data_IF_282292111384
#
_entry.id   IF_282292111384
#
_cell.length_a   1.000
_cell.length_b   1.000
_cell.length_c   1.000
_cell.angle_alpha   90.00
_cell.angle_beta   90.00
_cell.angle_gamma   90.00
#
_symmetry.space_group_name_H-M   'P 1'
#
loop_
_entity.id
_entity.type
_entity.pdbx_description
1 polymer ?
#
# COMPACT_ATOMS: atom_id res chain seq x y z
N UNK A 1 -74.04 6.19 -0.75
CA UNK A 1 -73.11 5.39 -1.19
C UNK A 1 -73.64 4.40 -2.09
N UNK A 2 -74.10 3.94 -3.18
CA UNK A 2 -74.85 2.91 -3.70
C UNK A 2 -73.52 1.78 -3.29
N UNK A 3 -74.10 0.25 -2.99
CA UNK A 3 -73.71 -0.80 -2.62
C UNK A 3 -72.80 -1.19 -4.33
N UNK A 4 -71.49 -1.85 -3.75
CA UNK A 4 -70.90 -2.27 -5.36
C UNK A 4 -71.31 -3.27 -5.68
N UNK A 5 -72.24 -3.57 -6.88
CA UNK A 5 -72.95 -4.69 -7.05
C UNK A 5 -71.94 -5.50 -7.72
N UNK A 6 -71.98 -7.03 -7.75
CA UNK A 6 -70.65 -7.95 -8.25
C UNK A 6 -71.66 -9.16 -9.17
N UNK A 7 -71.13 -9.05 -10.33
CA UNK A 7 -71.74 -9.33 -11.58
C UNK A 7 -70.61 -10.98 -11.75
N UNK A 8 -71.46 -11.80 -11.76
CA UNK A 8 -70.53 -13.28 -12.52
C UNK A 8 -70.30 -13.16 -14.08
N UNK A 9 -68.93 -13.43 -14.32
CA UNK A 9 -68.99 -13.41 -15.60
C UNK A 9 -68.40 -14.89 -16.40
N UNK A 10 -68.44 -15.39 -17.39
CA UNK A 10 -67.37 -16.15 -17.97
C UNK A 10 -65.74 -15.64 -18.09
N UNK A 11 -65.61 -16.65 -16.90
CA UNK A 11 -64.08 -16.78 -16.67
C UNK A 11 -63.23 -16.65 -18.78
N UNK A 12 -63.65 -17.99 -19.02
CA UNK A 12 -62.57 -17.79 -20.57
C UNK A 12 -62.69 -16.74 -21.64
N UNK A 13 -63.96 -16.14 -21.62
CA UNK A 13 -64.53 -15.14 -22.11
C UNK A 13 -63.61 -13.58 -21.78
N UNK A 14 -63.62 -13.44 -20.56
CA UNK A 14 -62.97 -12.30 -19.74
C UNK A 14 -61.00 -12.42 -20.09
N UNK A 15 -60.90 -13.83 -20.25
CA UNK A 15 -59.35 -13.79 -19.96
C UNK A 15 -58.92 -13.64 -21.67
N UNK A 16 -59.88 -14.08 -22.75
CA UNK A 16 -59.63 -13.64 -23.78
C UNK A 16 -59.89 -11.96 -24.31
N UNK A 17 -60.97 -11.95 -24.09
CA UNK A 17 -61.37 -10.48 -24.24
C UNK A 17 -59.90 -9.19 -23.79
N UNK A 18 -59.66 -9.69 -22.20
CA UNK A 18 -58.42 -8.63 -21.84
C UNK A 18 -57.22 -8.74 -22.45
N UNK A 19 -56.96 -10.23 -23.09
CA UNK A 19 -55.46 -11.22 -22.81
C UNK A 19 -55.03 -11.00 -21.50
N UNK A 20 -55.25 -11.42 -20.60
CA UNK A 20 -54.96 -11.45 -19.84
C UNK A 20 -54.84 -12.80 -19.11
N UNK A 21 -53.63 -13.36 -18.51
CA UNK A 21 -53.72 -15.07 -18.45
C UNK A 21 -54.32 -15.26 -16.90
N UNK A 22 -54.93 -16.60 -16.31
CA UNK A 22 -55.23 -16.46 -15.40
C UNK A 22 -54.91 -16.46 -14.16
N UNK A 23 -53.54 -15.89 -14.57
CA UNK A 23 -52.31 -15.80 -13.41
C UNK A 23 -52.59 -14.61 -12.49
N UNK A 24 -52.28 -13.56 -12.86
CA UNK A 24 -52.91 -12.25 -12.60
C UNK A 24 -53.93 -12.08 -12.13
N UNK A 25 -55.38 -12.78 -12.66
CA UNK A 25 -56.38 -12.43 -11.99
C UNK A 25 -56.73 -12.84 -10.65
N UNK A 26 -56.29 -14.65 -10.79
CA UNK A 26 -56.06 -15.14 -8.94
C UNK A 26 -55.36 -14.12 -7.92
N UNK A 27 -54.57 -13.81 -8.67
CA UNK A 27 -53.16 -12.69 -7.45
C UNK A 27 -54.09 -11.21 -7.30
N UNK A 28 -54.57 -11.00 -8.40
CA UNK A 28 -55.31 -9.48 -8.17
C UNK A 28 -56.51 -10.20 -6.83
N UNK A 29 -57.03 -11.28 -7.34
CA UNK A 29 -58.64 -11.60 -6.21
C UNK A 29 -57.34 -11.70 -4.67
N UNK A 30 -56.63 -12.97 -4.74
CA UNK A 30 -55.70 -13.07 -3.25
C UNK A 30 -55.07 -11.78 -2.26
N UNK A 31 -54.98 -10.93 -3.50
CA UNK A 31 -53.98 -9.18 -2.99
C UNK A 31 -55.22 -8.29 -2.82
N UNK A 32 -56.38 -8.19 -3.41
CA UNK A 32 -57.48 -7.62 -3.85
C UNK A 32 -58.26 -6.98 -2.47
N UNK A 33 -58.67 -5.86 -1.52
CA UNK A 33 -59.24 -5.70 -1.23
C UNK A 33 -60.35 -4.27 -1.54
N UNK A 34 -61.51 -4.46 -1.83
CA UNK A 34 -62.11 -3.13 -2.36
C UNK A 34 -62.26 -3.01 -3.55
N UNK A 35 -61.47 -3.45 -4.81
CA UNK A 35 -60.66 -3.39 -5.78
C UNK A 35 -59.13 -2.41 -6.16
N UNK A 36 -58.79 -2.44 -4.56
CA UNK A 36 -57.45 -2.24 -4.64
C UNK A 36 -56.34 -3.38 -4.52
N UNK A 37 -55.47 -3.64 -5.42
CA UNK A 37 -54.76 -4.32 -4.78
C UNK A 37 -53.63 -3.95 -3.61
N UNK A 38 -53.63 -4.83 -2.44
CA UNK A 38 -52.91 -4.15 -1.55
C UNK A 38 -51.71 -5.10 -1.09
N UNK A 39 -51.34 -6.16 -2.15
CA UNK A 39 -50.57 -7.22 -1.75
C UNK A 39 -48.76 -6.97 -1.82
N UNK A 40 -47.68 -6.46 -1.29
CA UNK A 40 -46.75 -6.41 -1.36
C UNK A 40 -46.05 -7.18 -2.38
N UNK A 41 -45.06 -6.26 -3.19
CA UNK A 41 -44.41 -7.07 -4.23
C UNK A 41 -43.60 -8.20 -3.91
N UNK A 42 -43.80 -9.19 -3.80
CA UNK A 42 -42.55 -10.31 -3.52
C UNK A 42 -41.56 -11.15 -3.96
N UNK A 43 -41.16 -10.00 -5.80
CA UNK A 43 -40.38 -10.41 -6.59
C UNK A 43 -39.20 -10.26 -6.73
N UNK A 44 -38.18 -11.19 -7.03
CA UNK A 44 -36.81 -10.96 -5.94
C UNK A 44 -36.05 -11.21 -5.15
N UNK A 45 -37.61 -11.68 -3.90
CA UNK A 45 -36.70 -11.44 -2.46
C UNK A 45 -36.78 -13.20 -2.20
N UNK A 46 -36.27 -13.93 -3.56
CA UNK A 46 -35.97 -15.68 -2.86
C UNK A 46 -34.69 -15.55 -2.79
N UNK A 47 -33.70 -16.15 -2.04
CA UNK A 47 -32.63 -16.57 -1.71
C UNK A 47 -32.36 -17.38 -2.62
N UNK A 48 -31.37 -16.92 -3.77
CA UNK A 48 -30.82 -17.85 -5.01
C UNK A 48 -30.65 -19.42 -4.62
N UNK A 49 -30.73 -20.59 -5.29
CA UNK A 49 -30.47 -21.75 -4.68
C UNK A 49 -28.87 -22.30 -4.70
N UNK A 50 -28.16 -21.34 -5.40
CA UNK A 50 -26.65 -21.50 -5.85
C UNK A 50 -25.55 -20.17 -4.08
N UNK A 51 -26.74 -19.83 -4.01
CA UNK A 51 -26.11 -19.30 -2.37
C UNK A 51 -25.23 -20.02 -1.63
N UNK A 52 -23.56 -19.88 -1.42
CA UNK A 52 -23.05 -20.09 -0.57
C UNK A 52 -23.37 -20.09 0.83
N UNK A 53 -23.46 -21.18 1.31
CA UNK A 53 -23.56 -21.45 3.09
C UNK A 53 -22.76 -19.82 3.70
N UNK A 54 -23.33 -19.24 4.33
CA UNK A 54 -23.01 -18.26 5.24
C UNK A 54 -21.82 -18.74 6.24
N UNK A 55 -21.25 -20.09 6.38
CA UNK A 55 -20.68 -20.58 7.31
C UNK A 55 -19.00 -20.88 6.29
N UNK A 56 -19.84 -20.82 5.36
CA UNK A 56 -17.82 -21.59 4.19
C UNK A 56 -17.80 -19.94 4.22
N UNK A 57 -18.50 -19.08 4.12
CA UNK A 57 -18.41 -17.95 3.92
C UNK A 57 -17.60 -17.02 4.86
N UNK A 58 -17.81 -17.63 5.94
CA UNK A 58 -17.28 -17.25 7.35
C UNK A 58 -15.48 -17.79 7.56
N UNK A 59 -15.45 -19.07 7.20
CA UNK A 59 -14.47 -19.59 7.32
C UNK A 59 -13.08 -19.31 6.30
N UNK A 60 -13.93 -18.71 4.92
CA UNK A 60 -12.73 -18.07 4.42
C UNK A 60 -12.56 -16.80 5.08
N UNK A 61 -13.02 -16.21 5.22
CA UNK A 61 -12.38 -14.64 6.14
C UNK A 61 -11.80 -15.19 6.93
N UNK A 62 -11.73 -16.21 8.16
CA UNK A 62 -10.84 -16.61 8.87
C UNK A 62 -9.63 -16.45 8.71
N UNK A 63 -9.58 -17.51 7.52
CA UNK A 63 -8.72 -17.66 6.77
C UNK A 63 -8.04 -16.55 6.03
N UNK A 64 -8.59 -15.81 5.54
CA UNK A 64 -7.87 -14.27 5.00
C UNK A 64 -7.30 -13.32 6.58
N UNK A 65 -7.90 -13.89 7.47
CA UNK A 65 -7.76 -12.40 8.72
C UNK A 65 -6.32 -13.50 9.52
N UNK A 66 -5.73 -14.66 9.00
CA UNK A 66 -4.81 -15.39 9.80
C UNK A 66 -3.24 -14.55 9.06
N UNK A 67 -3.73 -13.86 7.63
CA UNK A 67 -2.71 -13.22 7.03
C UNK A 67 -1.98 -12.36 7.71
N UNK A 68 -1.01 -11.62 8.11
CA UNK A 68 -0.26 -10.54 8.97
C UNK A 68 -0.40 -9.14 7.74
N UNK A 69 -1.16 -7.99 8.16
CA UNK A 69 -1.11 -7.16 7.80
C UNK A 69 -0.67 -5.69 7.60
N UNK A 70 0.26 -5.25 6.66
CA UNK A 70 1.25 -3.93 7.58
C UNK A 70 0.03 -2.54 6.88
N UNK A 71 0.46 -1.16 7.60
CA UNK A 71 -0.23 -0.02 7.24
C UNK A 71 0.81 0.15 6.51
N UNK A 72 0.52 1.36 5.37
CA UNK A 72 0.82 1.95 4.80
C UNK A 72 1.50 3.20 5.83
N UNK A 73 3.27 2.65 6.11
CA UNK A 73 3.63 3.76 7.19
C UNK A 73 3.68 5.59 5.73
N UNK A 74 3.89 5.38 4.94
CA UNK A 74 3.86 6.34 4.07
C UNK A 74 2.67 7.16 3.73
N UNK A 75 1.42 6.24 3.95
CA UNK A 75 0.56 7.45 3.89
C UNK A 75 -0.87 7.47 4.74
N UNK A 76 -0.64 7.38 6.05
CA UNK A 76 -1.80 7.60 7.15
C UNK A 76 -2.79 8.33 6.95
N UNK A 77 -2.13 9.77 6.60
CA UNK A 77 -3.31 10.22 5.86
C UNK A 77 -4.19 10.48 5.25
N UNK A 78 -4.01 9.77 4.61
CA UNK A 78 -5.02 9.50 3.14
C UNK A 78 -5.85 8.34 2.92
N UNK A 79 -5.20 7.23 3.61
CA UNK A 79 -6.53 6.09 3.53
C UNK A 79 -6.17 4.93 4.82
N UNK A 80 -7.29 4.55 5.06
CA UNK A 80 -7.44 3.05 5.87
C UNK A 80 -7.35 1.78 5.38
N UNK A 81 -6.81 1.93 4.52
CA UNK A 81 -6.28 1.11 3.60
C UNK A 81 -5.16 -0.52 4.48
N UNK A 82 -5.61 -1.26 4.64
CA UNK A 82 -4.09 -2.50 4.57
C UNK A 82 -3.81 -3.66 3.47
N UNK A 83 -2.16 -3.49 4.03
CA UNK A 83 -1.59 -3.98 2.92
C UNK A 83 -0.79 -5.25 2.85
N UNK A 84 -0.79 -6.10 2.19
CA UNK A 84 -0.04 -7.79 2.75
C UNK A 84 0.97 -7.96 1.87
N UNK A 85 1.59 -8.72 2.48
CA UNK A 85 3.20 -8.81 1.52
C UNK A 85 3.44 -8.91 0.23
N UNK A 86 4.27 -8.47 -0.20
CA UNK A 86 4.67 -8.21 -1.92
C UNK A 86 4.61 -9.60 -2.56
N UNK A 87 5.08 -10.68 -1.52
CA UNK A 87 5.01 -11.99 -2.32
C UNK A 87 4.19 -13.08 -2.02
N UNK A 88 2.94 -12.24 -1.55
CA UNK A 88 1.29 -13.07 -1.62
C UNK A 88 0.83 -12.76 -2.72
N UNK A 89 -0.29 -13.41 -3.36
CA UNK A 89 -0.84 -13.51 -4.86
C UNK A 89 -2.96 -13.70 -4.28
N UNK A 90 -3.33 -13.49 -4.35
CA UNK A 90 -4.83 -14.22 -4.37
C UNK A 90 -4.59 -15.73 -4.84
N UNK A 91 -4.15 -15.90 -5.85
CA UNK A 91 -3.60 -17.53 -6.40
C UNK A 91 -2.81 -18.70 -5.21
N UNK A 92 -1.97 -17.71 -4.43
CA UNK A 92 -1.29 -18.43 -3.76
C UNK A 92 -1.76 -18.54 -2.64
N UNK A 93 -2.52 -17.54 -1.59
CA UNK A 93 -3.45 -17.39 -0.98
C UNK A 93 -4.53 -18.70 -1.00
N UNK A 94 -5.14 -18.62 -1.92
CA UNK A 94 -6.23 -20.03 -2.12
C UNK A 94 -5.08 -21.03 -2.25
N UNK A 95 -4.41 -21.17 -2.45
CA UNK A 95 -3.31 -22.27 -2.59
C UNK A 95 -3.20 -22.87 -1.06
N UNK A 96 -2.72 -22.27 -0.13
CA UNK A 96 -2.88 -21.98 1.46
C UNK A 96 -4.57 -22.22 1.61
N UNK A 97 -5.58 -21.87 1.25
CA UNK A 97 -6.51 -22.25 1.44
C UNK A 97 -6.94 -23.30 1.28
N UNK A 98 -6.74 -23.80 0.24
CA UNK A 98 -7.04 -25.49 -0.07
C UNK A 98 -6.39 -26.52 0.80
N UNK A 99 -4.95 -26.22 1.59
CA UNK A 99 -4.20 -27.09 2.52
C UNK A 99 -5.15 -27.03 3.97
N UNK A 100 -5.80 -25.66 4.28
CA UNK A 100 -6.27 -25.32 5.45
C UNK A 100 -7.60 -26.07 5.23
N UNK A 101 -8.44 -25.97 4.13
CA UNK A 101 -9.63 -26.96 4.05
C UNK A 101 -9.45 -28.17 4.15
N UNK A 102 -8.19 -28.77 4.18
CA UNK A 102 -7.88 -30.53 3.53
C UNK A 102 -7.44 -30.93 5.13
N UNK A 103 -6.66 -30.02 6.14
CA UNK A 103 -6.31 -29.76 7.66
C UNK A 103 -7.95 -30.17 8.34
N UNK A 104 -8.59 -29.05 7.72
CA UNK A 104 -9.87 -28.81 8.97
C UNK A 104 -10.91 -29.91 7.76
N UNK A 105 -11.17 -30.64 6.86
CA UNK A 105 -12.00 -31.70 6.40
C UNK A 105 -13.13 -31.29 6.02
N UNK A 106 -12.94 -29.11 5.17
CA UNK A 106 -14.01 -29.19 4.69
C UNK A 106 -13.95 -29.04 2.96
N UNK A 107 -15.08 -28.93 2.78
CA UNK A 107 -14.91 -28.77 0.64
C UNK A 107 -14.61 -27.32 0.92
N UNK A 108 -13.44 -27.33 -0.05
CA UNK A 108 -13.34 -26.19 -0.52
C UNK A 108 -14.28 -25.54 -1.55
N UNK A 109 -14.29 -23.84 -1.45
CA UNK A 109 -15.03 -22.76 -2.36
C UNK A 109 -14.01 -22.56 -3.52
N UNK A 110 -15.10 -22.63 -4.66
CA UNK A 110 -13.94 -22.16 -6.13
C UNK A 110 -13.26 -20.86 -5.84
N UNK A 111 -12.30 -20.48 -6.28
CA UNK A 111 -11.21 -19.54 -6.50
C UNK A 111 -12.29 -18.20 -6.48
N UNK A 112 -13.17 -18.76 -7.80
CA UNK A 112 -13.81 -17.20 -8.22
C UNK A 112 -14.85 -16.69 -6.72
N UNK A 113 -15.11 -17.46 -6.12
CA UNK A 113 -15.74 -17.31 -4.65
C UNK A 113 -15.15 -16.65 -3.91
N UNK A 114 -13.81 -17.62 -3.81
CA UNK A 114 -12.72 -16.87 -2.83
C UNK A 114 -12.38 -15.42 -2.81
N UNK A 115 -12.22 -15.18 -4.75
CA UNK A 115 -11.57 -13.78 -4.95
C UNK A 115 -12.71 -12.59 -4.82
N UNK A 116 -13.74 -13.14 -4.77
CA UNK A 116 -14.82 -12.52 -4.60
C UNK A 116 -14.84 -11.51 -3.33
N UNK A 117 -14.97 -13.09 -2.18
CA UNK A 117 -15.03 -12.49 -0.32
C UNK A 117 -14.06 -11.74 -0.19
N UNK A 118 -12.73 -11.52 -0.88
CA UNK A 118 -11.60 -11.06 -0.66
C UNK A 118 -11.38 -9.92 -1.07
N UNK A 119 -12.25 -9.37 -2.04
CA UNK A 119 -12.16 -8.04 -3.33
C UNK A 119 -13.64 -6.98 -2.73
N UNK A 120 -14.75 -7.95 -1.58
CA UNK A 120 -15.84 -7.25 -1.36
C UNK A 120 -16.05 -6.69 0.15
N UNK A 121 -15.60 -7.84 0.89
CA UNK A 121 -15.32 -8.36 2.14
C UNK A 121 -14.16 -7.34 3.34
N UNK A 122 -13.33 -7.38 2.48
CA UNK A 122 -11.59 -6.71 2.80
C UNK A 122 -11.56 -5.65 2.17
N UNK A 123 -11.00 -4.48 2.74
CA UNK A 123 -10.02 -3.42 1.97
C UNK A 123 -8.70 -3.64 2.20
N UNK A 124 -8.14 -4.81 1.74
CA UNK A 124 -6.94 -5.15 1.32
C UNK A 124 -6.54 -4.72 0.30
N UNK A 125 -4.91 -4.91 0.42
CA UNK A 125 -4.19 -4.90 -1.33
C UNK A 125 -2.60 -5.49 -0.95
N UNK A 126 -2.06 -5.77 -1.89
CA UNK A 126 -0.76 -6.56 -2.10
C UNK A 126 0.26 -5.24 -1.81
N UNK A 127 0.72 -5.25 -0.81
CA UNK A 127 2.27 -3.97 -0.64
C UNK A 127 3.13 -4.14 -1.85
N UNK A 128 3.21 -3.13 -2.74
CA UNK A 128 4.32 -3.08 -3.83
C UNK A 128 5.70 -1.95 -3.24
N UNK A 129 6.02 -2.49 -3.20
CA UNK A 129 7.71 -1.58 -2.68
C UNK A 129 7.81 -0.57 -3.74
N UNK A 130 7.72 0.71 -3.30
CA UNK A 130 8.58 1.61 -3.22
C UNK A 130 9.74 2.07 -3.87
N UNK A 131 10.58 1.13 -4.65
CA UNK A 131 11.76 1.44 -4.77
C UNK A 131 11.62 2.90 -5.63
N UNK A 132 12.78 3.62 -4.32
CA UNK A 132 12.84 5.60 -5.19
C UNK A 132 13.80 4.77 -6.89
N UNK A 133 12.73 4.77 -7.81
CA UNK A 133 13.66 4.67 -9.15
C UNK A 133 14.21 6.19 -9.78
N UNK A 134 15.27 6.38 -9.95
CA UNK A 134 16.54 7.24 -10.75
C UNK A 134 15.23 8.12 -11.80
N UNK A 135 15.08 8.87 -12.39
CA UNK A 135 14.65 9.82 -12.83
C UNK A 135 14.86 9.02 -14.45
N UNK A 136 15.81 8.30 -14.41
CA UNK A 136 16.39 7.28 -16.09
C UNK A 136 15.48 6.01 -15.80
N UNK A 137 15.40 5.61 -14.84
CA UNK A 137 14.60 4.24 -14.95
C UNK A 137 13.30 4.24 -14.73
N UNK A 138 12.81 5.72 -14.76
CA UNK A 138 11.48 5.96 -14.50
C UNK A 138 11.16 6.10 -15.84
N UNK A 139 12.06 7.60 -16.94
CA UNK A 139 11.72 7.75 -17.97
C UNK A 139 11.99 6.48 -18.85
N UNK A 140 12.55 5.33 -19.14
CA UNK A 140 13.01 4.28 -19.62
C UNK A 140 11.27 3.02 -19.21
N UNK A 141 10.90 3.01 -18.02
CA UNK A 141 9.92 2.17 -17.58
C UNK A 141 8.36 2.94 -18.17
N UNK A 142 8.30 4.25 -18.26
CA UNK A 142 7.41 4.80 -19.18
C UNK A 142 7.12 4.99 -20.50
N UNK A 143 8.36 5.12 -20.96
CA UNK A 143 8.62 4.84 -22.58
C UNK A 143 8.36 3.04 -23.26
N UNK A 144 9.00 2.24 -22.77
CA UNK A 144 8.15 0.98 -22.75
C UNK A 144 6.89 0.65 -22.27
N UNK A 145 6.13 1.16 -22.03
CA UNK A 145 4.74 1.42 -21.99
C UNK A 145 4.21 1.68 -22.59
N UNK A 146 4.32 3.26 -23.45
CA UNK A 146 3.65 3.87 -24.28
C UNK A 146 4.52 3.31 -25.90
N UNK A 147 5.01 2.62 -25.82
CA UNK A 147 5.79 1.95 -27.20
C UNK A 147 6.85 3.13 -27.89
N UNK A 148 7.18 4.05 -27.01
CA UNK A 148 8.01 5.32 -27.49
C UNK A 148 9.16 4.83 -27.20
N UNK A 149 10.40 3.77 -27.16
CA UNK A 149 11.34 3.49 -26.82
C UNK A 149 12.35 3.76 -27.96
N UNK A 150 13.62 4.54 -28.00
CA UNK A 150 14.64 5.17 -28.71
C UNK A 150 15.35 4.29 -28.45
N UNK A 151 16.22 3.60 -29.25
CA UNK A 151 17.35 3.03 -29.41
C UNK A 151 18.55 3.72 -28.47
N UNK A 152 18.28 5.25 -28.37
CA UNK A 152 19.57 5.95 -27.74
C UNK A 152 18.83 5.86 -26.24
N UNK A 153 18.13 6.04 -25.73
CA UNK A 153 17.54 5.18 -24.02
C UNK A 153 17.75 4.42 -24.01
N UNK A 154 17.18 3.39 -25.01
CA UNK A 154 18.05 1.95 -24.54
C UNK A 154 19.58 1.68 -24.32
N UNK A 155 20.11 2.06 -25.05
CA UNK A 155 21.71 2.05 -24.83
C UNK A 155 22.24 3.04 -23.60
N UNK A 156 21.64 3.79 -23.01
CA UNK A 156 21.48 4.76 -22.00
C UNK A 156 21.14 4.14 -20.67
N UNK A 157 19.94 3.34 -21.05
CA UNK A 157 19.78 2.39 -19.85
C UNK A 157 20.43 1.12 -19.30
N UNK A 158 20.93 0.62 -20.33
CA UNK A 158 22.01 -0.45 -20.80
C UNK A 158 23.62 -0.03 -20.00
N UNK A 159 23.74 1.28 -20.36
CA UNK A 159 24.90 1.68 -19.90
C UNK A 159 24.62 2.09 -17.93
N UNK A 160 23.19 2.58 -17.63
CA UNK A 160 23.19 2.82 -16.57
C UNK A 160 23.24 1.40 -15.47
N UNK A 161 22.82 0.86 -16.26
CA UNK A 161 22.58 -0.87 -15.23
C UNK A 161 24.17 -1.70 -15.46
N UNK A 162 24.84 -1.19 -16.55
CA UNK A 162 25.95 -1.67 -16.26
C UNK A 162 26.66 -1.41 -15.26
N UNK A 163 26.85 0.77 -14.89
CA UNK A 163 27.26 1.34 -14.06
C UNK A 163 27.26 0.98 -12.65
N UNK A 164 25.79 0.37 -12.35
CA UNK A 164 24.93 0.40 -11.34
C UNK A 164 25.83 -1.66 -10.69
N UNK A 165 25.79 -2.39 -11.52
CA UNK A 165 26.52 -3.47 -11.10
C UNK A 165 27.90 -3.10 -11.14
N UNK A 166 28.45 -2.64 -11.87
CA UNK A 166 30.10 -2.37 -11.88
C UNK A 166 30.40 -1.98 -9.89
N UNK A 167 29.50 -0.71 -9.49
CA UNK A 167 29.70 -0.04 -8.35
C UNK A 167 29.33 -1.04 -7.60
N UNK A 168 28.34 -1.81 -7.59
CA UNK A 168 28.00 -2.86 -6.69
C UNK A 168 28.82 -3.72 -6.19
N UNK A 169 29.29 -4.75 -7.42
CA UNK A 169 30.68 -5.51 -7.37
C UNK A 169 31.78 -4.48 -6.81
N UNK A 170 32.13 -3.11 -7.08
CA UNK A 170 33.35 -2.74 -6.32
C UNK A 170 33.33 -2.69 -4.98
N UNK A 171 32.11 -2.23 -4.67
CA UNK A 171 31.38 -1.76 -3.32
C UNK A 171 31.49 -3.10 -2.40
N UNK A 172 31.30 -4.15 -2.98
CA UNK A 172 31.39 -6.08 -2.50
C UNK A 172 32.67 -6.20 -2.27
N UNK A 173 33.64 -6.30 -3.38
CA UNK A 173 35.16 -6.18 -3.22
C UNK A 173 35.61 -5.31 -2.14
N UNK A 174 35.58 -3.91 -2.06
CA UNK A 174 35.90 -2.97 -1.19
C UNK A 174 36.08 -3.79 0.20
N UNK A 175 34.18 -4.18 0.74
CA UNK A 175 33.84 -4.21 1.87
C UNK A 175 34.39 -5.74 2.63
N UNK A 176 34.80 -6.75 1.50
CA UNK A 176 35.65 -7.75 1.92
C UNK A 176 36.99 -7.52 1.75
N UNK A 177 37.65 -7.07 1.19
CA UNK A 177 38.68 -6.09 1.07
C UNK A 177 39.36 -5.52 2.87
N UNK A 178 38.30 -4.69 2.90
CA UNK A 178 38.34 -4.26 4.51
C UNK A 178 37.99 -5.09 6.04
N UNK A 179 37.56 -6.28 5.41
CA UNK A 179 37.24 -7.40 6.42
C UNK A 179 38.70 -8.14 6.46
N UNK A 180 39.54 -8.32 5.28
CA UNK A 180 40.81 -9.11 5.47
C UNK A 180 41.91 -8.05 5.86
N UNK A 181 42.35 -6.70 5.24
CA UNK A 181 43.41 -6.33 5.76
C UNK A 181 43.00 -4.76 6.43
N UNK A 182 43.95 -4.73 7.93
CA UNK A 182 43.47 -3.87 8.67
C UNK A 182 43.95 -2.21 8.26
N UNK A 183 44.72 -2.08 7.74
CA UNK A 183 45.10 -0.81 6.64
C UNK A 183 43.77 -0.22 5.85
N UNK A 184 43.08 -1.03 5.19
CA UNK A 184 41.74 -0.22 4.54
C UNK A 184 40.38 -0.64 5.17
N UNK A 185 39.63 0.76 5.44
CA UNK A 185 38.56 1.11 5.99
C UNK A 185 37.58 1.30 4.50
N UNK A 186 36.42 0.53 4.53
CA UNK A 186 35.48 0.69 3.62
C UNK A 186 33.74 1.36 4.75
N UNK A 187 33.74 2.97 4.33
CA UNK A 187 32.62 3.18 4.80
C UNK A 187 31.62 3.76 3.77
N UNK A 188 30.48 3.38 4.15
CA UNK A 188 29.47 4.14 3.29
C UNK A 188 28.92 5.29 4.25
N UNK A 189 28.65 6.21 3.32
CA UNK A 189 27.77 7.67 3.97
C UNK A 189 26.64 8.11 3.21
N UNK A 190 25.48 8.57 4.45
CA UNK A 190 24.42 8.96 3.72
C UNK A 190 24.32 10.11 4.30
N UNK A 191 23.63 10.99 3.71
CA UNK A 191 23.07 12.39 4.22
C UNK A 191 21.56 12.57 4.03
N UNK A 192 20.85 12.44 5.14
CA UNK A 192 19.21 12.63 5.16
C UNK A 192 18.72 14.17 4.29
N UNK A 193 17.88 13.80 3.64
CA UNK A 193 16.80 15.18 3.58
C UNK A 193 16.51 16.41 4.74
N UNK A 194 16.96 17.65 4.54
CA UNK A 194 17.25 18.61 5.25
C UNK A 194 16.00 18.75 5.98
N UNK A 195 15.76 18.67 7.11
CA UNK A 195 14.84 18.90 8.48
C UNK A 195 14.36 20.26 8.98
N UNK A 196 13.30 20.82 8.35
CA UNK A 196 12.84 21.82 8.71
C UNK A 196 11.94 22.17 10.53
N UNK A 197 12.97 22.75 11.53
CA UNK A 197 12.39 22.51 12.59
C UNK A 197 12.06 24.09 13.24
N UNK A 198 11.21 23.78 13.77
CA UNK A 198 10.33 23.76 14.55
C UNK A 198 9.11 23.11 13.02
N UNK A 199 8.54 22.03 12.95
CA UNK A 199 7.61 21.53 12.61
C UNK A 199 6.10 21.00 12.54
N UNK A 200 5.26 21.50 12.38
CA UNK A 200 3.86 21.34 12.66
C UNK A 200 2.79 22.10 12.20
N UNK A 201 1.46 21.70 12.21
CA UNK A 201 0.19 22.38 11.41
C UNK A 201 -0.11 23.42 12.04
N UNK A 202 0.38 24.08 12.79
CA UNK A 202 -0.01 25.79 13.85
C UNK A 202 0.83 27.00 13.16
N UNK A 203 -0.19 27.92 12.66
CA UNK A 203 -0.55 29.12 12.01
C UNK A 203 0.86 30.15 12.41
N UNK A 204 1.46 29.68 14.06
CA UNK A 204 2.76 30.22 14.75
C UNK A 204 3.88 30.13 14.40
N UNK A 205 3.91 28.40 13.58
CA UNK A 205 5.22 28.16 13.54
C UNK A 205 5.77 28.26 11.89
N UNK A 206 4.69 29.27 11.14
CA UNK A 206 5.19 29.76 9.70
C UNK A 206 5.52 30.96 10.31
N UNK A 207 5.74 31.88 11.25
CA UNK A 207 6.14 33.09 11.53
C UNK A 207 7.94 32.74 12.58
N UNK A 208 7.89 31.33 12.80
CA UNK A 208 8.68 31.44 13.46
C UNK A 208 10.28 31.05 12.28
N UNK A 209 11.50 31.37 13.14
CA UNK A 209 12.48 30.88 12.42
C UNK A 209 12.86 29.56 12.22
N UNK A 210 12.50 28.82 11.09
CA UNK A 210 13.18 27.47 10.82
C UNK A 210 14.56 27.27 10.89
N UNK A 211 14.97 25.91 11.61
CA UNK A 211 16.66 25.65 11.81
C UNK A 211 16.46 24.15 10.93
N UNK A 212 17.40 24.85 9.89
CA UNK A 212 17.90 22.94 9.16
C UNK A 212 18.75 22.69 9.72
N UNK A 213 18.36 21.29 10.38
CA UNK A 213 18.96 20.22 10.87
C UNK A 213 19.35 19.35 9.65
N UNK A 214 20.30 18.95 10.02
CA UNK A 214 20.89 17.94 8.97
C UNK A 214 21.12 16.30 9.58
N UNK A 215 21.26 15.54 9.46
CA UNK A 215 21.29 14.78 9.69
C UNK A 215 22.41 13.34 8.78
N UNK A 216 23.40 13.25 9.38
CA UNK A 216 24.73 12.51 8.87
C UNK A 216 25.38 11.63 9.27
N UNK A 217 25.11 10.13 8.38
CA UNK A 217 25.55 9.30 9.02
C UNK A 217 26.73 8.57 8.25
N UNK A 218 27.38 7.92 8.87
CA UNK A 218 28.67 6.87 8.55
C UNK A 218 28.67 5.70 9.03
N UNK A 219 28.82 4.78 8.19
CA UNK A 219 28.78 3.04 8.35
C UNK A 219 29.95 2.67 7.73
N UNK A 220 30.32 1.65 8.80
CA UNK A 220 31.89 0.96 8.79
C UNK A 220 30.99 -0.12 8.20
N UNK A 221 31.97 -0.38 6.85
CA UNK A 221 31.46 -1.57 6.42
C UNK A 221 31.51 -3.23 6.96
N UNK A 222 32.90 -2.73 7.91
CA UNK A 222 33.67 -4.02 8.59
C UNK A 222 33.21 -4.46 9.92
N UNK A 223 32.87 -5.90 10.07
CA UNK A 223 32.15 -6.05 11.73
C UNK A 223 33.42 -5.21 12.98
N UNK A 224 32.47 -5.04 14.00
CA UNK A 224 31.37 -4.76 14.35
C UNK A 224 30.20 -4.13 13.34
N UNK A 225 30.53 -3.69 12.82
CA UNK A 225 29.29 -2.30 11.67
C UNK A 225 29.08 -1.44 12.53
N UNK A 226 30.06 -0.29 13.01
CA UNK A 226 29.69 0.81 13.83
C UNK A 226 28.93 2.27 12.99
N UNK A 227 28.69 2.39 13.19
CA UNK A 227 27.31 3.28 12.92
C UNK A 227 27.85 4.64 13.54
N UNK A 228 27.57 5.84 13.14
CA UNK A 228 28.29 7.51 13.42
C UNK A 228 27.47 7.97 12.53
N UNK A 229 26.27 8.69 13.83
CA UNK A 229 25.33 9.60 13.04
C UNK A 229 25.34 10.83 13.77
N UNK A 230 25.58 11.96 12.66
CA UNK A 230 25.93 13.14 13.27
C UNK A 230 24.91 14.44 12.93
N UNK A 231 24.43 15.16 14.01
CA UNK A 231 23.34 16.05 13.54
C UNK A 231 23.95 17.37 14.14
N UNK A 232 23.58 17.88 13.09
CA UNK A 232 24.32 19.67 13.50
C UNK A 232 23.50 20.42 12.17
N UNK A 233 23.18 21.40 12.89
CA UNK A 233 22.23 22.71 12.73
C UNK A 233 23.04 23.66 12.11
N UNK A 234 22.85 24.55 11.02
CA UNK A 234 23.18 25.76 10.17
C UNK A 234 22.22 27.01 10.93
N UNK A 235 23.18 27.92 11.67
CA UNK A 235 22.64 28.94 11.66
C UNK A 235 22.51 30.38 11.28
N UNK A 236 22.54 31.10 10.40
CA UNK A 236 22.99 32.01 9.59
C UNK A 236 23.66 32.93 10.84
N UNK A 237 25.25 33.29 9.42
CA UNK A 237 26.59 33.58 10.28
C UNK A 237 27.18 32.76 10.59
N UNK A 238 28.21 32.47 9.96
CA UNK A 238 29.48 31.27 10.17
C UNK A 238 29.20 30.34 11.86
N UNK A 239 28.29 29.91 12.04
CA UNK A 239 28.63 29.03 13.54
C UNK A 239 27.74 27.65 12.44
N UNK A 240 28.22 26.76 12.62
CA UNK A 240 27.69 25.07 12.85
C UNK A 240 27.78 24.87 14.21
N UNK A 241 26.83 24.41 14.68
CA UNK A 241 26.47 23.68 15.78
C UNK A 241 26.44 22.27 15.19
N UNK A 242 27.68 21.32 15.90
CA UNK A 242 27.46 20.27 16.23
C UNK A 242 26.62 19.96 17.35
N UNK A 243 25.55 19.23 17.39
CA UNK A 243 24.66 18.83 18.86
C UNK A 243 25.17 17.76 19.49
N UNK A 244 25.41 16.42 18.50
CA UNK A 244 25.63 15.13 18.94
C UNK A 244 26.31 14.26 17.56
N UNK A 245 27.14 13.53 18.53
CA UNK A 245 27.93 12.32 17.83
C UNK A 245 27.31 11.15 18.60
N UNK A 246 26.46 10.35 17.67
CA UNK A 246 26.15 8.67 17.90
C UNK A 246 26.61 7.89 17.84
N UNK A 247 27.19 7.10 18.92
CA UNK A 247 27.97 5.50 18.47
C UNK A 247 27.34 4.67 19.11
N UNK A 248 26.55 3.71 18.23
CA UNK A 248 25.45 2.30 18.10
C UNK A 248 24.41 2.73 19.40
N UNK A 249 23.02 2.11 19.17
CA UNK A 249 22.02 1.85 20.07
C UNK A 249 21.88 1.56 21.39
N UNK A 250 23.16 0.91 22.16
CA UNK A 250 23.38 0.54 23.05
C UNK A 250 24.51 1.14 24.30
N UNK A 251 25.18 2.45 23.99
CA UNK A 251 26.15 3.01 25.05
C UNK A 251 25.42 4.06 25.00
N UNK A 252 25.03 4.65 26.73
CA UNK A 252 25.08 5.92 26.63
C UNK A 252 25.20 7.36 25.94
N UNK A 253 24.48 8.11 25.33
CA UNK A 253 24.35 9.02 24.95
C UNK A 253 25.37 10.11 25.59
N UNK A 254 26.52 10.35 24.42
CA UNK A 254 27.23 10.97 25.28
C UNK A 254 27.50 12.42 24.44
N UNK A 255 26.35 13.56 25.04
CA UNK A 255 25.89 14.57 24.63
C UNK A 255 27.80 15.61 24.39
N UNK A 256 28.07 15.79 23.40
CA UNK A 256 29.25 16.38 23.42
C UNK A 256 29.08 17.86 22.25
N UNK A 257 28.76 18.94 22.67
CA UNK A 257 28.49 19.87 22.19
C UNK A 257 30.10 20.44 21.59
N UNK A 258 30.65 20.19 20.59
CA UNK A 258 31.91 21.17 20.35
C UNK A 258 31.22 22.64 19.66
N UNK A 259 32.16 23.51 19.91
CA UNK A 259 31.95 24.85 19.12
C UNK A 259 33.17 25.21 18.19
N UNK A 260 32.72 24.78 16.76
CA UNK A 260 34.03 25.26 16.12
C UNK A 260 33.60 26.48 15.23
N UNK A 261 34.35 27.34 15.51
CA UNK A 261 34.35 29.11 14.75
C UNK A 261 34.48 28.64 13.38
N UNK A 262 34.56 28.43 11.88
CA UNK A 262 35.01 28.73 10.52
C UNK A 262 35.62 29.89 10.76
N UNK A 263 37.02 30.23 10.98
CA UNK A 263 37.82 31.17 10.26
C UNK A 263 37.82 30.56 8.52
N UNK A 264 37.34 31.57 8.10
CA UNK A 264 36.84 31.64 6.79
C UNK A 264 39.07 32.24 5.81
N UNK A 265 39.30 30.55 6.14
CA UNK A 265 40.71 31.14 4.68
C UNK A 265 40.17 31.19 3.75
N UNK A 266 40.05 31.87 2.69
CA UNK A 266 39.52 32.07 1.33
C UNK A 266 40.70 31.01 0.69
N UNK A 267 40.77 30.32 0.57
CA UNK A 267 41.32 29.28 -0.18
C UNK A 267 41.34 29.28 -1.97
N UNK A 268 41.84 30.32 -2.73
CA UNK A 268 41.92 30.67 -3.99
C UNK A 268 41.83 29.52 -4.87
N UNK A 269 40.56 29.37 -5.43
CA UNK A 269 40.50 28.35 -6.66
C UNK A 269 41.46 28.78 -7.75
N UNK A 270 42.81 28.26 -8.03
CA UNK A 270 43.68 28.27 -9.11
C UNK A 270 43.02 27.82 -9.94
N UNK A 271 43.40 27.65 -11.22
CA UNK A 271 42.93 27.24 -12.19
C UNK A 271 43.18 25.69 -12.83
#
# INVERSE_FOLDING_TARGET
MKAKQKHRVCQRFFEKTLNISNGPINKAFEGGQDGFFSAEDKRGRKTPYNKSKEEDVAFVKQHIEMFPTMESHYCRKNTQRLYLDAKLSIRKMYSLYLEFCHDNSRVPLSQSMYRKIFCTAFNLSFFVPKKDRCSLCNRYAEAKKTESLTDQLEALYNNHMARKTNANLTKEADKQRSENDPTFLSITVDLQSVLQVPSGDESLLYYCRKLCVYNFSIYESRFPNEAYCFIFCIIAENCVYITSVYTNLDSQMKLTVSYGRKSMAKEEVMR
#
